data_IF_729577059390
#
_entry.id   IF_729577059390
#
_cell.length_a   1.000
_cell.length_b   1.000
_cell.length_c   1.000
_cell.angle_alpha   90.00
_cell.angle_beta   90.00
_cell.angle_gamma   90.00
#
_symmetry.space_group_name_H-M   'P 1'
#
loop_
_entity.id
_entity.type
_entity.pdbx_description
1 polymer ?
#
# COMPACT_ATOMS: atom_id res chain seq x y z
N UNK A 1 -17.88 -22.98 -18.96
CA UNK A 1 -17.25 -24.44 -17.84
C UNK A 1 -15.92 -24.97 -18.89
N UNK A 2 -15.30 -25.27 -18.13
CA UNK A 2 -13.66 -25.57 -18.28
C UNK A 2 -13.44 -27.25 -18.46
N UNK A 3 -14.35 -27.78 -17.66
CA UNK A 3 -14.38 -29.04 -17.45
C UNK A 3 -15.86 -29.80 -17.34
N UNK A 4 -16.46 -30.91 -17.50
CA UNK A 4 -15.53 -30.81 -19.54
C UNK A 4 -15.93 -30.13 -20.27
N UNK A 5 -14.18 -29.96 -21.25
CA UNK A 5 -14.11 -29.62 -21.76
C UNK A 5 -15.01 -29.47 -23.40
N UNK A 6 -15.90 -28.63 -24.13
CA UNK A 6 -16.96 -28.80 -24.91
C UNK A 6 -16.09 -28.34 -26.36
N UNK A 7 -15.47 -29.08 -26.84
CA UNK A 7 -15.26 -28.12 -28.38
C UNK A 7 -16.44 -27.84 -29.32
N UNK A 8 -17.53 -28.29 -29.13
CA UNK A 8 -18.78 -27.91 -30.24
C UNK A 8 -19.04 -26.35 -29.80
N UNK A 9 -19.13 -26.17 -28.46
CA UNK A 9 -19.68 -25.16 -27.64
C UNK A 9 -18.51 -23.73 -27.92
N UNK A 10 -17.02 -23.91 -27.65
CA UNK A 10 -16.20 -23.37 -28.53
C UNK A 10 -16.31 -22.73 -29.67
N UNK A 11 -16.32 -23.83 -30.53
CA UNK A 11 -16.36 -23.71 -32.02
C UNK A 11 -17.32 -22.96 -32.26
N UNK A 12 -18.63 -22.82 -31.79
CA UNK A 12 -19.61 -22.02 -32.26
C UNK A 12 -19.53 -20.40 -31.53
N UNK A 13 -18.61 -20.41 -30.55
CA UNK A 13 -18.62 -19.14 -29.68
C UNK A 13 -16.95 -18.15 -30.80
N UNK A 14 -16.87 -19.26 -31.87
CA UNK A 14 -15.20 -18.42 -32.26
C UNK A 14 -15.64 -17.76 -34.33
N UNK A 15 -15.94 -16.90 -34.29
CA UNK A 15 -16.32 -16.63 -35.71
C UNK A 15 -15.40 -17.32 -36.82
N UNK A 16 -15.91 -17.32 -38.01
CA UNK A 16 -15.25 -18.24 -39.07
C UNK A 16 -14.45 -17.30 -39.36
N UNK A 17 -14.76 -15.97 -39.18
CA UNK A 17 -13.69 -15.12 -40.20
C UNK A 17 -12.57 -15.33 -39.28
N UNK A 18 -12.24 -15.54 -38.05
CA UNK A 18 -10.93 -16.21 -37.02
C UNK A 18 -9.82 -16.47 -37.72
N UNK A 19 -8.97 -15.75 -37.57
CA UNK A 19 -7.42 -16.17 -38.21
C UNK A 19 -5.72 -16.13 -37.27
N UNK A 20 -6.27 -15.52 -36.13
CA UNK A 20 -5.36 -15.93 -35.33
C UNK A 20 -5.97 -15.89 -33.93
N UNK A 21 -5.71 -16.30 -32.78
CA UNK A 21 -6.06 -16.45 -31.52
C UNK A 21 -4.86 -16.41 -30.39
N UNK A 22 -5.11 -15.43 -29.41
CA UNK A 22 -4.08 -15.52 -28.49
C UNK A 22 -4.89 -15.99 -27.13
N UNK A 23 -4.49 -17.62 -26.24
CA UNK A 23 -4.70 -17.99 -25.26
C UNK A 23 -4.19 -17.69 -24.14
N UNK A 24 -4.52 -17.20 -23.27
CA UNK A 24 -4.24 -17.08 -21.86
C UNK A 24 -4.52 -17.78 -20.93
N UNK A 25 -3.71 -18.28 -20.51
CA UNK A 25 -3.39 -19.31 -18.99
C UNK A 25 -3.14 -18.41 -18.00
N UNK A 26 -3.71 -18.45 -16.83
CA UNK A 26 -3.36 -17.87 -15.47
C UNK A 26 -2.27 -18.78 -14.87
N UNK A 27 -1.57 -19.60 -15.27
CA UNK A 27 -0.68 -20.71 -14.57
C UNK A 27 0.63 -20.98 -15.18
N UNK A 28 1.28 -21.16 -14.57
CA UNK A 28 2.50 -21.70 -15.30
C UNK A 28 2.35 -23.10 -14.80
N UNK A 29 3.33 -24.01 -15.88
CA UNK A 29 3.68 -25.46 -16.04
C UNK A 29 4.84 -25.42 -16.24
N UNK A 30 6.01 -25.65 -15.53
CA UNK A 30 7.24 -25.40 -15.95
C UNK A 30 7.41 -26.94 -16.96
N UNK A 31 8.05 -27.09 -17.75
CA UNK A 31 8.38 -27.39 -18.71
C UNK A 31 7.70 -28.20 -19.55
N UNK A 32 6.58 -27.87 -19.61
CA UNK A 32 4.98 -28.47 -20.36
C UNK A 32 5.40 -28.08 -21.82
N UNK A 33 5.05 -28.17 -22.52
CA UNK A 33 4.65 -28.03 -24.14
C UNK A 33 4.03 -26.98 -24.24
N UNK A 34 3.21 -26.32 -23.21
CA UNK A 34 2.51 -25.09 -23.18
C UNK A 34 1.52 -25.13 -22.16
N UNK A 35 0.72 -24.42 -21.51
CA UNK A 35 0.22 -23.92 -20.60
C UNK A 35 -1.29 -25.02 -20.71
N UNK A 36 -2.83 -24.82 -19.99
CA UNK A 36 -3.39 -26.40 -19.92
C UNK A 36 -4.85 -25.57 -20.95
N UNK A 37 -4.89 -24.43 -20.88
CA UNK A 37 -6.39 -24.56 -21.46
C UNK A 37 -5.86 -23.42 -23.10
N UNK A 38 -4.58 -23.66 -23.14
CA UNK A 38 -3.78 -23.86 -24.55
C UNK A 38 -4.08 -24.68 -25.56
N UNK A 39 -3.50 -26.02 -24.66
CA UNK A 39 -3.86 -27.24 -25.05
C UNK A 39 -5.34 -27.74 -25.77
N UNK A 40 -5.96 -26.98 -24.38
CA UNK A 40 -7.31 -27.91 -24.81
C UNK A 40 -8.18 -27.30 -26.20
N UNK A 41 -7.62 -25.71 -26.49
CA UNK A 41 -8.09 -24.72 -27.79
C UNK A 41 -7.37 -25.31 -28.91
N UNK A 42 -6.14 -25.74 -28.63
CA UNK A 42 -5.48 -25.88 -29.99
C UNK A 42 -5.73 -27.26 -30.88
N UNK A 43 -6.26 -27.91 -29.20
CA UNK A 43 -6.38 -29.60 -29.86
C UNK A 43 -8.24 -29.29 -30.18
N UNK A 44 -9.28 -28.87 -29.92
CA UNK A 44 -10.38 -28.09 -30.77
C UNK A 44 -10.03 -27.68 -31.80
N UNK A 45 -9.28 -27.05 -31.97
CA UNK A 45 -9.00 -26.21 -33.72
C UNK A 45 -8.41 -27.30 -34.31
N UNK A 46 -7.24 -27.88 -34.02
CA UNK A 46 -6.87 -28.84 -34.53
C UNK A 46 -7.77 -30.17 -35.19
N UNK A 47 -8.92 -30.89 -34.18
CA UNK A 47 -9.43 -31.65 -34.69
C UNK A 47 -10.55 -31.05 -35.65
N UNK A 48 -11.05 -29.90 -35.00
CA UNK A 48 -12.28 -28.61 -36.12
C UNK A 48 -12.22 -29.11 -37.51
N UNK A 49 -10.49 -28.63 -37.65
CA UNK A 49 -9.84 -28.62 -39.34
C UNK A 49 -9.52 -30.03 -39.59
N UNK A 50 -9.05 -30.65 -38.91
CA UNK A 50 -8.97 -32.52 -39.83
C UNK A 50 -10.20 -32.68 -40.22
N UNK A 51 -11.66 -32.99 -39.05
CA UNK A 51 -12.89 -33.17 -39.39
C UNK A 51 -13.21 -32.33 -40.90
N UNK A 52 -12.75 -31.27 -41.14
CA UNK A 52 -13.97 -30.45 -41.95
C UNK A 52 -14.69 -29.40 -41.58
N UNK A 53 -14.62 -29.21 -40.23
CA UNK A 53 -15.69 -28.32 -39.34
C UNK A 53 -15.57 -27.10 -39.61
N UNK A 54 -14.01 -26.86 -39.78
CA UNK A 54 -13.39 -25.16 -40.22
C UNK A 54 -12.73 -25.10 -41.65
N UNK A 55 -12.72 -24.49 -42.65
CA UNK A 55 -11.70 -24.34 -43.37
C UNK A 55 -10.46 -24.13 -43.19
N UNK A 56 -9.73 -23.37 -42.29
CA UNK A 56 -8.42 -22.86 -41.66
C UNK A 56 -8.40 -23.19 -40.43
N UNK A 57 -6.93 -23.44 -40.16
CA UNK A 57 -6.82 -23.74 -39.11
C UNK A 57 -6.11 -22.32 -38.24
N UNK A 58 -6.87 -21.58 -37.61
CA UNK A 58 -6.20 -20.57 -36.94
C UNK A 58 -4.98 -20.44 -36.21
N UNK A 59 -3.92 -19.27 -36.51
CA UNK A 59 -2.72 -19.64 -35.73
C UNK A 59 -2.62 -18.98 -34.33
N UNK A 60 -2.64 -20.22 -33.39
CA UNK A 60 -2.48 -20.06 -31.85
C UNK A 60 -1.46 -19.29 -31.44
N UNK A 61 -1.42 -18.41 -30.64
CA UNK A 61 -0.22 -17.94 -29.89
C UNK A 61 -0.51 -18.11 -27.85
N UNK A 62 0.36 -18.71 -27.24
CA UNK A 62 -0.15 -18.67 -25.95
C UNK A 62 0.46 -18.17 -24.93
N UNK A 63 -0.04 -17.17 -23.92
CA UNK A 63 0.18 -16.15 -23.02
C UNK A 63 -0.22 -16.34 -21.88
N UNK A 64 0.65 -16.17 -20.93
CA UNK A 64 0.57 -16.55 -19.27
C UNK A 64 0.28 -15.02 -18.82
N UNK A 65 -0.61 -14.95 -17.99
CA UNK A 65 -0.81 -13.50 -17.29
C UNK A 65 -1.09 -13.57 -15.78
N UNK A 66 -0.69 -12.68 -14.92
CA UNK A 66 -1.66 -12.85 -13.50
C UNK A 66 -1.49 -13.74 -12.45
N UNK A 67 -0.17 -13.74 -12.15
CA UNK A 67 -0.05 -15.00 -11.67
C UNK A 67 0.28 -14.61 -10.20
N UNK A 68 -0.01 -14.99 -8.99
CA UNK A 68 0.19 -14.47 -8.04
C UNK A 68 -0.72 -13.15 -7.89
N UNK A 69 -1.69 -12.98 -8.21
CA UNK A 69 -2.56 -11.39 -8.72
C UNK A 69 -1.96 -10.38 -9.24
N UNK A 70 -0.57 -10.94 -9.89
CA UNK A 70 -0.02 -9.98 -10.91
C UNK A 70 -1.25 -9.24 -11.44
N UNK A 71 -0.73 -7.94 -11.82
CA UNK A 71 -2.04 -6.76 -12.67
C UNK A 71 -2.08 -7.18 -14.00
N UNK A 72 -3.33 -7.13 -14.61
CA UNK A 72 -3.79 -7.43 -15.68
C UNK A 72 -4.36 -6.01 -16.17
N UNK A 73 -4.42 -4.86 -16.64
CA UNK A 73 -5.13 -4.20 -16.80
C UNK A 73 -5.16 -3.79 -18.60
N UNK A 74 -5.65 -2.66 -18.92
CA UNK A 74 -6.12 -2.75 -20.78
C UNK A 74 -4.74 -2.74 -21.60
N UNK A 75 -3.46 -2.27 -20.75
CA UNK A 75 -2.37 -2.41 -21.41
C UNK A 75 -2.03 -3.88 -21.65
N UNK A 76 -2.39 -4.51 -20.87
CA UNK A 76 -1.85 -6.14 -21.21
C UNK A 76 -2.66 -6.51 -22.30
N UNK A 77 -3.76 -5.90 -22.42
CA UNK A 77 -4.83 -6.49 -23.16
C UNK A 77 -4.52 -5.30 -24.75
N UNK A 78 -4.11 -4.50 -24.54
CA UNK A 78 -3.31 -4.13 -25.51
C UNK A 78 -2.15 -4.60 -26.36
N UNK A 79 -1.27 -5.00 -25.14
CA UNK A 79 0.25 -5.49 -25.97
C UNK A 79 -0.27 -7.14 -26.66
N UNK A 80 -1.45 -7.92 -26.16
CA UNK A 80 -1.29 -8.92 -26.71
C UNK A 80 -1.99 -9.05 -27.97
N UNK A 81 -3.08 -7.84 -28.48
CA UNK A 81 -3.76 -7.67 -29.65
C UNK A 81 -2.51 -6.95 -30.36
N UNK A 82 -1.52 -6.25 -30.46
CA UNK A 82 -0.53 -6.06 -31.26
C UNK A 82 0.10 -7.45 -31.05
N UNK A 83 0.53 -7.91 -30.31
CA UNK A 83 1.06 -9.17 -30.47
C UNK A 83 0.71 -10.15 -31.90
N UNK A 84 -0.16 -10.16 -31.32
CA UNK A 84 -1.63 -11.17 -32.50
C UNK A 84 -1.16 -10.54 -34.26
N UNK A 85 -1.01 -9.23 -33.62
CA UNK A 85 -1.03 -8.02 -35.52
C UNK A 85 0.17 -8.58 -35.88
N UNK A 86 1.60 -8.60 -35.14
CA UNK A 86 2.35 -9.19 -35.83
C UNK A 86 2.70 -10.66 -37.19
N UNK A 87 3.72 -9.87 -38.39
CA UNK A 87 3.84 -11.50 -38.98
C UNK A 87 3.87 -12.53 -38.42
N UNK A 88 5.31 -12.25 -37.51
CA UNK A 88 6.26 -13.59 -36.54
C UNK A 88 5.71 -13.22 -35.10
N UNK A 89 4.76 -13.48 -34.86
CA UNK A 89 4.19 -13.28 -33.32
C UNK A 89 5.07 -14.29 -32.07
N UNK A 90 5.21 -14.35 -30.94
CA UNK A 90 5.97 -15.09 -30.04
C UNK A 90 4.71 -16.04 -30.31
N UNK A 91 5.29 -17.32 -30.43
CA UNK A 91 4.30 -18.48 -30.26
C UNK A 91 4.16 -18.48 -28.31
N UNK A 92 5.18 -18.34 -27.50
CA UNK A 92 5.17 -18.28 -25.66
C UNK A 92 4.92 -16.94 -25.17
N UNK A 93 4.83 -16.40 -24.34
CA UNK A 93 4.66 -14.65 -24.26
C UNK A 93 4.16 -14.93 -22.75
N UNK A 94 4.65 -14.04 -21.63
CA UNK A 94 3.93 -13.45 -20.59
C UNK A 94 3.48 -12.05 -20.63
N UNK A 95 2.96 -11.62 -19.64
CA UNK A 95 2.34 -10.19 -20.09
C UNK A 95 2.11 -9.27 -18.47
N UNK A 96 2.85 -8.89 -18.50
CA UNK A 96 2.66 -7.57 -16.84
C UNK A 96 3.73 -7.72 -16.00
N UNK A 97 4.82 -8.54 -17.01
CA UNK A 97 6.05 -8.34 -16.34
C UNK A 97 6.99 -7.99 -17.15
N UNK A 98 8.50 -7.57 -16.53
CA UNK A 98 9.78 -7.08 -17.77
C UNK A 98 10.60 -8.37 -17.42
N UNK A 99 10.45 -9.63 -18.33
CA UNK A 99 11.41 -10.54 -18.74
C UNK A 99 12.82 -10.30 -19.44
N UNK A 100 13.64 -9.96 -18.80
CA UNK A 100 14.59 -9.83 -19.51
C UNK A 100 16.04 -10.88 -19.66
N UNK A 101 15.51 -11.95 -19.02
CA UNK A 101 16.37 -13.34 -19.17
C UNK A 101 15.60 -14.03 -20.42
N UNK A 102 14.66 -14.81 -20.29
CA UNK A 102 14.00 -15.39 -21.40
C UNK A 102 13.46 -14.43 -22.39
N UNK A 103 13.04 -13.22 -22.39
CA UNK A 103 12.47 -12.59 -23.12
C UNK A 103 11.29 -12.60 -24.00
N UNK A 104 10.54 -13.08 -23.09
CA UNK A 104 9.19 -13.69 -23.36
C UNK A 104 8.18 -13.07 -22.50
N UNK A 105 8.54 -11.43 -22.67
CA UNK A 105 7.49 -10.64 -21.85
C UNK A 105 6.89 -9.63 -23.40
N UNK A 106 5.55 -9.29 -23.25
CA UNK A 106 5.57 -8.59 -23.87
C UNK A 106 5.55 -7.04 -23.97
N UNK A 107 5.90 -5.90 -24.29
CA UNK A 107 5.89 -4.49 -24.56
C UNK A 107 4.75 -4.35 -23.90
N UNK A 108 4.25 -2.97 -22.72
CA UNK A 108 3.07 -2.43 -22.28
C UNK A 108 3.25 -1.38 -23.22
N UNK A 109 2.18 -0.86 -24.05
CA UNK A 109 1.94 0.18 -24.83
C UNK A 109 1.33 0.99 -23.58
N UNK A 110 1.53 2.46 -24.24
CA UNK A 110 0.78 3.49 -23.40
C UNK A 110 -0.49 3.45 -23.35
N UNK A 111 -1.50 3.15 -23.05
CA UNK A 111 -3.01 2.96 -22.34
C UNK A 111 -3.60 4.03 -22.82
N UNK A 112 -4.21 4.10 -24.04
CA UNK A 112 -4.77 5.03 -25.06
C UNK A 112 -6.92 5.10 -24.59
N UNK A 113 -7.03 4.42 -24.03
CA UNK A 113 -8.37 4.14 -23.91
C UNK A 113 -8.62 4.87 -22.86
N UNK A 114 -10.00 5.60 -23.22
CA UNK A 114 -11.07 6.39 -22.40
C UNK A 114 -11.66 5.91 -21.03
N UNK A 115 -11.10 6.53 -20.47
CA UNK A 115 -12.14 6.59 -18.79
C UNK A 115 -13.63 6.63 -18.50
N UNK A 116 -14.37 5.46 -18.64
CA UNK A 116 -15.13 5.64 -18.37
C UNK A 116 -16.21 5.71 -16.67
N UNK A 117 -15.27 6.11 -15.58
CA UNK A 117 -15.77 6.01 -14.72
C UNK A 117 -15.91 7.47 -14.63
N UNK A 118 -17.20 8.18 -13.43
CA UNK A 118 -17.32 9.28 -12.93
C UNK A 118 -16.29 9.63 -11.87
N UNK A 119 -16.09 9.08 -11.23
CA UNK A 119 -14.86 9.17 -10.01
C UNK A 119 -14.27 8.20 -10.01
N UNK A 120 -12.70 8.07 -9.97
CA UNK A 120 -11.68 7.10 -9.80
C UNK A 120 -10.83 7.91 -8.85
N UNK A 121 -10.95 7.01 -7.48
CA UNK A 121 -10.27 7.66 -6.23
C UNK A 121 -9.54 6.36 -5.40
N UNK A 122 -8.06 7.06 -4.82
CA UNK A 122 -7.07 6.24 -4.54
C UNK A 122 -6.82 6.96 -3.11
N UNK A 123 -6.97 6.26 -2.02
CA UNK A 123 -7.30 6.20 -0.53
C UNK A 123 -5.68 5.95 0.24
N UNK A 124 -4.78 6.16 0.73
CA UNK A 124 -3.28 5.62 1.04
C UNK A 124 -3.55 5.88 2.59
N UNK A 125 -3.93 4.59 3.32
CA UNK A 125 -3.99 4.40 4.96
C UNK A 125 -3.28 4.01 5.39
N UNK A 126 -2.74 3.65 6.70
CA UNK A 126 -2.32 2.99 7.59
C UNK A 126 -2.83 1.57 8.09
N UNK A 127 -2.92 0.08 8.31
CA UNK A 127 -3.11 -1.20 8.65
C UNK A 127 -3.45 -0.51 9.94
N UNK A 128 -4.48 -0.66 10.47
CA UNK A 128 -5.82 -0.37 12.02
C UNK A 128 -5.78 1.29 11.36
N UNK A 129 -5.97 1.86 10.81
CA UNK A 129 -6.84 3.50 11.20
C UNK A 129 -7.97 3.88 10.81
N UNK A 130 -8.19 2.74 10.08
CA UNK A 130 -9.70 2.30 9.80
C UNK A 130 -10.17 3.18 8.42
N UNK A 131 -9.10 3.66 7.56
CA UNK A 131 -9.44 4.28 6.36
C UNK A 131 -9.93 3.04 5.47
N UNK A 132 -9.63 1.80 5.14
CA UNK A 132 -10.64 0.59 4.45
C UNK A 132 -12.06 0.26 4.74
N UNK A 133 -11.80 0.55 6.41
CA UNK A 133 -13.56 0.86 6.80
C UNK A 133 -14.17 1.98 6.41
N UNK A 134 -13.76 3.25 6.11
CA UNK A 134 -14.01 4.39 5.94
C UNK A 134 -14.91 4.21 4.43
N UNK A 135 -13.79 3.68 3.84
CA UNK A 135 -13.53 3.38 2.17
C UNK A 135 -14.95 2.49 1.75
N UNK A 136 -14.88 1.22 2.47
CA UNK A 136 -16.21 0.21 2.53
C UNK A 136 -16.94 1.24 2.62
N UNK A 137 -17.62 1.86 3.67
CA UNK A 137 -18.69 2.66 3.74
C UNK A 137 -19.14 3.99 2.40
N UNK A 138 -17.67 4.68 1.99
CA UNK A 138 -18.09 5.20 1.42
C UNK A 138 -18.63 5.04 0.34
N UNK A 139 -18.48 3.45 -0.63
CA UNK A 139 -18.96 2.65 -1.62
C UNK A 139 -20.45 1.93 -1.14
N UNK A 140 -20.93 2.29 -0.09
CA UNK A 140 -22.34 1.78 0.52
C UNK A 140 -23.11 2.40 0.45
N UNK A 141 -22.72 3.96 1.07
CA UNK A 141 -22.99 4.77 1.08
C UNK A 141 -23.39 5.79 -0.40
N UNK A 142 -22.33 5.90 -1.56
CA UNK A 142 -22.80 6.13 -3.03
C UNK A 142 -23.73 4.98 -3.63
N UNK A 143 -23.57 3.93 -3.62
CA UNK A 143 -24.16 2.95 -4.08
C UNK A 143 -25.61 2.96 -3.22
N UNK A 144 -26.12 3.22 -2.00
CA UNK A 144 -27.45 3.33 -1.58
C UNK A 144 -27.78 4.29 -2.28
N UNK A 145 -27.31 5.79 -1.95
CA UNK A 145 -27.97 7.07 -2.29
C UNK A 145 -27.94 7.52 -3.90
N UNK A 146 -27.05 6.76 -4.45
CA UNK A 146 -27.48 7.28 -5.92
C UNK A 146 -27.49 6.25 -7.21
N UNK A 147 -28.00 6.38 -8.42
CA UNK A 147 -28.29 5.22 -9.40
C UNK A 147 -27.35 4.37 -9.86
N UNK A 148 -25.86 4.84 -9.16
CA UNK A 148 -24.34 4.47 -10.16
C UNK A 148 -23.79 3.11 -9.33
N UNK A 149 -23.27 2.62 -10.31
CA UNK A 149 -22.17 1.59 -9.42
C UNK A 149 -21.02 1.87 -9.05
N UNK A 150 -20.84 1.55 -7.84
CA UNK A 150 -19.32 1.64 -7.09
C UNK A 150 -19.25 0.31 -7.08
N UNK A 151 -17.50 0.64 -6.79
CA UNK A 151 -16.82 -0.76 -6.59
C UNK A 151 -15.59 0.27 -5.65
N UNK A 152 -14.85 -0.94 -5.11
CA UNK A 152 -13.95 -1.06 -4.20
C UNK A 152 -13.03 -2.18 -4.30
N UNK A 153 -11.51 -1.93 -4.33
CA UNK A 153 -10.65 -3.16 -4.08
C UNK A 153 -9.60 -2.32 -3.03
N UNK A 154 -8.61 -3.07 -2.62
CA UNK A 154 -8.44 -3.09 -1.43
C UNK A 154 -6.64 -3.45 -1.34
N UNK A 155 -6.10 -2.92 -1.48
CA UNK A 155 -4.48 -3.52 -1.69
C UNK A 155 -4.04 -3.21 0.08
N UNK A 156 -3.80 -4.91 0.87
CA UNK A 156 -3.22 -4.51 1.78
C UNK A 156 -1.57 -4.94 1.65
N UNK A 157 -0.89 -4.58 2.59
CA UNK A 157 0.10 -4.81 3.27
C UNK A 157 0.19 -6.45 4.12
N UNK A 158 1.30 -7.10 3.78
CA UNK A 158 1.93 -8.24 4.43
C UNK A 158 1.52 -7.91 5.96
N UNK A 159 2.56 -7.02 6.24
CA UNK A 159 2.56 -6.61 7.93
C UNK A 159 1.21 -6.53 8.12
N UNK A 160 1.03 -7.27 9.41
CA UNK A 160 -0.28 -7.24 10.04
C UNK A 160 -0.29 -6.12 10.40
N UNK A 161 0.57 -5.03 11.14
CA UNK A 161 0.24 -4.05 11.41
C UNK A 161 1.07 -2.59 10.77
N UNK A 162 0.40 -1.58 10.71
CA UNK A 162 1.31 -0.48 10.42
C UNK A 162 2.00 -0.82 8.96
N UNK A 163 1.72 -1.61 8.14
CA UNK A 163 1.31 -1.73 6.84
C UNK A 163 0.42 -0.58 5.90
N UNK A 164 1.41 -0.37 4.62
CA UNK A 164 0.44 0.82 3.79
C UNK A 164 -1.25 -0.44 3.40
N UNK A 165 -1.31 0.78 3.30
CA UNK A 165 -3.22 0.11 2.50
C UNK A 165 -3.55 1.35 1.64
N UNK A 166 -4.06 0.64 0.29
CA UNK A 166 -4.51 1.57 -0.63
C UNK A 166 -5.59 1.27 -0.93
N UNK A 167 -6.36 1.68 -0.79
CA UNK A 167 -8.06 1.55 -1.24
C UNK A 167 -8.56 2.13 -2.73
N UNK A 168 -8.54 1.51 -3.94
CA UNK A 168 -9.33 1.89 -4.78
C UNK A 168 -10.77 2.03 -5.13
N UNK A 169 -11.16 3.00 -5.28
CA UNK A 169 -12.63 3.34 -5.51
C UNK A 169 -13.07 4.34 -6.74
N UNK A 170 -14.20 3.42 -7.57
CA UNK A 170 -14.73 3.46 -8.58
C UNK A 170 -16.26 3.70 -8.48
N UNK A 171 -16.89 4.56 -8.98
CA UNK A 171 -18.47 5.64 -9.48
C UNK A 171 -18.60 5.33 -10.42
N UNK A 172 -19.41 4.78 -11.47
CA UNK A 172 -19.98 4.93 -12.65
C UNK A 172 -21.28 4.82 -12.72
N UNK A 173 -21.76 5.67 -13.73
CA UNK A 173 -23.14 5.31 -14.40
C UNK A 173 -23.42 3.94 -14.98
N UNK A 174 -22.44 3.81 -15.56
CA UNK A 174 -22.44 2.22 -16.16
C UNK A 174 -21.58 1.31 -15.26
N UNK A 175 -22.32 -0.09 -15.49
CA UNK A 175 -21.77 -1.27 -14.75
C UNK A 175 -20.05 -1.30 -14.99
N UNK A 176 -19.45 -1.41 -13.83
CA UNK A 176 -17.97 -1.36 -13.83
C UNK A 176 -17.20 -2.84 -14.25
N UNK A 177 -17.02 -2.94 -15.55
CA UNK A 177 -15.80 -3.85 -15.71
C UNK A 177 -14.39 -4.32 -15.44
N UNK A 178 -14.02 -3.32 -14.65
CA UNK A 178 -12.58 -2.54 -14.54
C UNK A 178 -12.21 -3.54 -13.00
N UNK A 179 -11.40 -4.92 -13.78
CA UNK A 179 -11.26 -6.07 -12.48
C UNK A 179 -9.60 -5.65 -12.81
N UNK A 180 -9.15 -4.08 -12.50
CA UNK A 180 -7.40 -3.70 -12.27
C UNK A 180 -7.61 -2.98 -11.56
N UNK A 181 -6.48 -1.77 -10.77
CA UNK A 181 -6.07 -1.08 -10.29
C UNK A 181 -6.48 -0.04 -11.06
N UNK A 182 -6.89 1.00 -10.20
CA UNK A 182 -6.79 2.71 -10.46
C UNK A 182 -5.24 3.18 -10.43
N UNK A 183 -5.11 3.32 -12.19
CA UNK A 183 -3.59 3.82 -12.42
C UNK A 183 -3.59 5.38 -12.20
N UNK A 184 -4.77 5.77 -12.55
CA UNK A 184 -4.80 7.79 -12.47
C UNK A 184 -5.91 8.09 -11.97
N UNK A 185 -6.12 8.70 -10.58
CA UNK A 185 -7.15 8.76 -10.08
C UNK A 185 -7.61 10.61 -10.38
N UNK A 186 -9.21 10.69 -10.07
CA UNK A 186 -9.50 11.96 -9.92
C UNK A 186 -9.13 12.70 -8.49
N UNK A 187 -8.93 11.67 -7.50
CA UNK A 187 -8.93 12.14 -5.96
C UNK A 187 -7.85 11.44 -5.30
N UNK A 188 -6.52 11.32 -4.46
CA UNK A 188 -5.79 11.00 -3.93
C UNK A 188 -5.84 11.53 -2.75
N UNK A 189 -5.89 10.67 -1.60
CA UNK A 189 -6.25 10.61 -0.10
C UNK A 189 -4.91 10.26 0.49
N UNK A 190 -3.89 10.93 1.29
CA UNK A 190 -3.13 10.34 1.94
C UNK A 190 -3.60 11.15 3.74
N UNK A 191 -3.86 9.45 4.13
CA UNK A 191 -3.81 9.76 5.27
C UNK A 191 -3.14 10.08 6.72
N UNK A 192 -1.92 9.88 6.06
CA UNK A 192 -0.67 9.63 6.62
C UNK A 192 0.93 10.93 6.47
N UNK A 193 1.12 11.95 6.94
CA UNK A 193 2.19 12.50 6.59
C UNK A 193 3.35 11.81 5.54
N UNK A 194 4.17 10.80 6.68
CA UNK A 194 5.19 9.95 6.44
C UNK A 194 5.39 9.12 4.71
N UNK A 195 4.28 8.61 4.75
CA UNK A 195 3.97 8.85 3.36
C UNK A 195 4.34 9.19 1.54
N UNK A 196 4.33 10.17 1.98
CA UNK A 196 4.89 11.46 0.93
C UNK A 196 6.14 10.93 0.35
N UNK A 197 6.94 11.30 1.70
CA UNK A 197 8.47 11.12 1.72
C UNK A 197 8.75 9.53 1.13
N UNK A 198 7.54 8.39 0.75
CA UNK A 198 8.19 7.18 0.45
C UNK A 198 6.87 6.15 -0.81
N UNK A 199 6.23 7.10 -1.25
CA UNK A 199 4.96 6.26 -2.03
C UNK A 199 5.00 7.32 -2.92
N UNK A 200 4.71 7.05 -4.12
CA UNK A 200 4.54 7.91 -5.10
C UNK A 200 2.81 8.18 -5.50
N UNK A 201 2.29 8.65 -4.91
CA UNK A 201 0.84 9.05 -4.81
C UNK A 201 0.64 9.99 -5.31
N UNK A 202 1.27 11.36 -5.33
CA UNK A 202 1.14 12.27 -6.57
C UNK A 202 0.78 12.43 -7.63
N UNK A 203 1.75 11.08 -8.14
CA UNK A 203 2.27 10.49 -9.51
C UNK A 203 1.04 10.13 -10.51
N UNK A 204 0.17 9.64 -9.02
CA UNK A 204 -1.35 8.69 -9.50
C UNK A 204 -2.25 9.68 -9.75
N UNK A 205 -2.07 11.02 -9.48
CA UNK A 205 -3.14 11.98 -10.04
C UNK A 205 -3.29 12.09 -11.62
N UNK A 206 -4.56 12.39 -11.61
CA UNK A 206 -5.17 12.81 -12.84
C UNK A 206 -4.84 14.71 -12.91
N UNK A 207 -4.74 15.61 -14.18
CA UNK A 207 -4.47 16.55 -14.19
C UNK A 207 -5.58 17.39 -13.57
N UNK A 208 -5.81 18.45 -12.65
CA UNK A 208 -6.40 19.27 -12.13
C UNK A 208 -7.65 18.02 -10.92
N UNK A 209 -6.98 16.90 -10.57
CA UNK A 209 -7.33 15.97 -9.42
C UNK A 209 -7.45 16.99 -8.43
N UNK A 210 -8.04 16.20 -7.20
CA UNK A 210 -7.94 16.48 -6.12
C UNK A 210 -6.56 15.79 -4.65
N UNK A 211 -5.76 16.75 -4.22
CA UNK A 211 -4.81 15.80 -3.59
C UNK A 211 -4.96 16.17 -2.05
N UNK A 212 -5.58 15.17 -1.05
CA UNK A 212 -6.10 15.64 0.02
C UNK A 212 -5.15 14.99 0.65
N UNK A 213 -4.16 15.74 1.95
CA UNK A 213 -3.10 15.04 3.06
C UNK A 213 -3.46 15.72 4.29
N UNK A 214 -3.62 14.67 5.01
CA UNK A 214 -3.95 14.48 6.87
C UNK A 214 -2.32 15.15 6.74
N UNK A 215 -2.40 16.13 7.89
CA UNK A 215 -0.98 16.71 8.06
C UNK A 215 -0.91 17.56 9.71
N UNK A 216 -0.25 17.51 10.85
CA UNK A 216 -0.60 18.61 11.48
C UNK A 216 -0.24 19.98 11.26
N UNK A 217 0.69 20.04 10.61
CA UNK A 217 0.75 21.85 9.78
C UNK A 217 -0.10 22.40 8.59
N UNK A 218 -0.13 23.69 9.40
CA UNK A 218 -1.15 24.43 8.58
C UNK A 218 -0.96 24.66 6.54
N UNK A 219 -1.55 25.09 5.99
CA UNK A 219 -1.84 25.58 4.91
C UNK A 219 -0.48 26.24 4.39
N UNK A 220 0.23 27.23 5.34
CA UNK A 220 0.91 28.31 5.19
C UNK A 220 2.43 27.12 4.96
N UNK A 221 2.40 26.50 6.18
CA UNK A 221 3.93 25.56 6.50
C UNK A 221 4.27 24.48 5.44
N UNK A 222 2.93 23.75 5.06
CA UNK A 222 3.23 22.83 4.51
C UNK A 222 4.06 22.33 3.09
N UNK A 223 3.67 23.11 2.29
CA UNK A 223 4.04 23.21 1.18
C UNK A 223 5.92 23.68 1.03
N UNK A 224 6.55 24.55 1.74
CA UNK A 224 7.98 23.83 2.31
C UNK A 224 8.30 22.85 2.58
N UNK A 225 7.78 21.76 3.51
CA UNK A 225 7.78 20.96 3.88
C UNK A 225 7.61 19.34 3.22
N UNK A 226 6.90 19.56 1.74
CA UNK A 226 6.75 18.73 0.82
C UNK A 226 7.86 18.74 0.33
N UNK A 227 8.35 17.10 0.00
CA UNK A 227 9.57 16.85 -0.89
C UNK A 227 9.60 17.26 -2.53
N UNK A 228 10.25 17.85 -3.14
CA UNK A 228 10.56 18.71 -4.28
C UNK A 228 10.12 17.65 -5.39
N UNK A 229 10.28 16.34 -5.54
CA UNK A 229 9.71 16.07 -6.52
C UNK A 229 8.19 15.54 -6.18
N UNK A 230 7.17 15.87 -4.99
CA UNK A 230 6.06 16.40 -4.66
C UNK A 230 5.49 17.36 -5.34
N UNK A 231 6.09 18.32 -5.14
CA UNK A 231 5.85 20.17 -5.71
C UNK A 231 5.88 19.87 -6.67
N UNK A 232 6.88 19.63 -7.72
CA UNK A 232 6.67 19.64 -8.76
C UNK A 232 5.39 18.73 -9.83
N UNK A 233 5.40 17.41 -9.14
CA UNK A 233 4.18 16.63 -9.58
C UNK A 233 2.98 17.55 -9.32
N UNK A 234 2.18 18.02 -8.42
CA UNK A 234 1.46 19.04 -8.04
C UNK A 234 1.45 19.64 -8.76
N UNK A 235 2.21 21.05 -9.43
CA UNK A 235 2.48 21.88 -9.92
C UNK A 235 2.08 21.23 -11.25
N UNK A 236 2.64 19.87 -11.92
CA UNK A 236 2.75 19.59 -13.54
C UNK A 236 1.11 19.19 -13.62
N UNK A 237 0.36 18.64 -12.36
CA UNK A 237 -0.68 18.14 -12.66
C UNK A 237 -1.36 18.93 -12.14
N UNK A 238 -1.36 20.50 -12.52
CA UNK A 238 -2.49 21.60 -11.78
C UNK A 238 -3.08 21.05 -10.84
N UNK A 239 -2.55 20.37 -9.97
CA UNK A 239 -3.56 19.54 -8.46
C UNK A 239 -4.27 20.58 -7.94
N UNK A 240 -5.66 20.33 -7.10
CA UNK A 240 -6.12 21.44 -6.22
C UNK A 240 -5.76 20.82 -4.87
N UNK A 241 -4.99 21.31 -4.33
CA UNK A 241 -3.89 20.63 -2.66
C UNK A 241 -4.96 21.07 -1.72
N UNK A 242 -5.06 19.90 -1.00
CA UNK A 242 -6.23 19.99 0.59
C UNK A 242 -5.36 19.60 1.40
N UNK A 243 -5.17 20.60 2.31
CA UNK A 243 -4.61 19.82 3.82
C UNK A 243 -5.78 20.13 4.85
N UNK A 244 -6.13 19.08 5.94
CA UNK A 244 -6.35 18.90 7.31
C UNK A 244 -5.93 18.23 8.41
N UNK A 245 -5.94 18.83 9.79
CA UNK A 245 -5.56 17.93 10.51
C UNK A 245 -6.15 17.55 11.60
N UNK A 246 -6.57 15.81 10.62
CA UNK A 246 -7.57 14.62 11.28
C UNK A 246 -7.58 14.41 12.55
N UNK A 247 -5.77 14.16 13.10
CA UNK A 247 -5.75 13.79 14.38
C UNK A 247 -6.22 14.72 15.53
N UNK A 248 -5.89 16.33 15.39
CA UNK A 248 -6.26 17.22 15.93
C UNK A 248 -7.59 17.04 16.00
N UNK A 249 -8.89 17.25 15.67
CA UNK A 249 -10.06 17.22 15.35
C UNK A 249 -10.11 16.05 16.08
N UNK A 250 -9.55 14.78 15.47
CA UNK A 250 -10.14 13.15 16.41
C UNK A 250 -9.69 13.68 18.24
N UNK A 251 -8.69 13.96 18.39
CA UNK A 251 -8.57 14.22 19.81
C UNK A 251 -9.69 15.60 20.53
N UNK A 252 -9.93 16.30 19.67
CA UNK A 252 -10.95 17.72 20.30
C UNK A 252 -12.51 17.02 20.65
N UNK A 253 -12.87 16.40 19.70
CA UNK A 253 -14.40 15.48 19.47
C UNK A 253 -13.79 14.37 20.66
N UNK A 254 -12.54 13.29 21.37
CA UNK A 254 -12.99 12.11 21.94
C UNK A 254 -12.71 11.17 21.40
N UNK A 255 -12.01 11.16 20.13
CA UNK A 255 -12.40 10.18 19.21
C UNK A 255 -11.08 9.26 19.32
N UNK A 256 -9.96 9.75 19.97
CA UNK A 256 -8.21 8.96 20.19
C UNK A 256 -7.90 8.89 18.99
N UNK A 257 -7.25 8.34 18.19
CA UNK A 257 -6.33 8.10 17.35
C UNK A 257 -7.35 8.15 15.73
N UNK A 258 -8.78 8.13 15.77
CA UNK A 258 -9.53 7.52 14.86
C UNK A 258 -9.67 9.12 14.20
N UNK A 259 -9.02 8.82 13.02
CA UNK A 259 -9.43 9.97 11.53
C UNK A 259 -10.30 9.65 10.85
N UNK A 260 -11.07 8.52 10.91
CA UNK A 260 -11.86 7.69 9.61
C UNK A 260 -12.74 8.74 9.70
N UNK A 261 -13.23 9.31 10.30
CA UNK A 261 -15.01 10.07 10.34
C UNK A 261 -14.57 11.15 9.57
N UNK A 262 -13.56 11.62 9.99
CA UNK A 262 -13.17 13.36 9.46
C UNK A 262 -12.35 13.28 8.22
N UNK A 263 -11.72 11.98 7.42
CA UNK A 263 -10.60 12.07 6.46
C UNK A 263 -12.32 11.39 5.33
N UNK A 264 -13.06 10.98 5.43
CA UNK A 264 -14.60 10.24 5.14
C UNK A 264 -15.35 11.63 4.72
N UNK A 265 -15.45 12.61 5.71
CA UNK A 265 -16.27 14.03 5.41
C UNK A 265 -15.06 15.00 4.44
N UNK A 266 -14.42 14.84 4.58
CA UNK A 266 -13.42 15.50 3.34
C UNK A 266 -13.19 15.36 1.92
N UNK A 267 -13.57 13.54 1.83
CA UNK A 267 -13.46 13.17 0.88
C UNK A 267 -14.79 13.52 0.02
N UNK A 268 -15.78 13.31 0.85
CA UNK A 268 -17.46 13.65 0.09
C UNK A 268 -17.25 15.26 -0.19
N UNK A 269 -17.17 16.33 0.79
CA UNK A 269 -17.04 17.52 0.60
C UNK A 269 -16.26 18.12 -0.53
N UNK A 270 -14.75 17.30 -0.55
CA UNK A 270 -13.87 18.00 -1.73
C UNK A 270 -14.51 17.29 -3.20
N UNK A 271 -14.81 15.89 -3.17
CA UNK A 271 -15.49 15.53 -4.55
C UNK A 271 -16.85 15.81 -5.03
N UNK A 272 -17.47 16.70 -3.81
CA UNK A 272 -18.97 17.09 -4.40
C UNK A 272 -20.25 15.76 -5.00
N UNK A 273 -19.55 14.38 -4.95
CA UNK A 273 -20.63 13.73 -5.41
C UNK A 273 -21.56 12.81 -5.09
N UNK A 274 -22.09 13.64 -3.78
CA UNK A 274 -23.50 13.48 -3.49
C UNK A 274 -23.40 15.17 -3.38
N UNK A 275 -24.80 15.27 -3.94
CA UNK A 275 -24.87 17.06 -4.33
C UNK A 275 -25.26 17.51 -2.33
N UNK A 276 -24.78 19.01 -2.65
CA UNK A 276 -25.21 19.40 -1.19
C UNK A 276 -25.28 18.90 -0.09
N UNK A 277 -25.87 19.39 1.18
CA UNK A 277 -25.91 18.43 2.51
C UNK A 277 -25.96 17.10 2.52
N UNK A 278 -26.74 16.59 1.44
CA UNK A 278 -26.58 14.88 1.25
C UNK A 278 -25.88 14.11 1.95
N UNK A 279 -24.53 14.76 1.57
CA UNK A 279 -23.55 13.89 2.03
C UNK A 279 -23.30 13.74 3.95
N UNK A 280 -23.49 14.90 4.37
CA UNK A 280 -23.55 15.32 5.64
C UNK A 280 -24.70 13.91 6.37
N UNK A 281 -25.89 14.42 5.97
CA UNK A 281 -27.23 13.47 5.94
C UNK A 281 -26.68 11.78 6.20
N UNK A 282 -26.18 11.58 4.60
CA UNK A 282 -25.74 9.93 4.93
C UNK A 282 -25.10 9.16 6.02
N UNK A 283 -23.50 10.32 5.58
CA UNK A 283 -22.79 10.14 6.73
C UNK A 283 -23.20 10.04 8.36
N UNK A 284 -23.91 11.08 9.26
CA UNK A 284 -24.70 11.39 10.20
C UNK A 284 -25.45 10.08 10.63
N UNK A 285 -26.21 9.73 9.08
CA UNK A 285 -27.07 8.21 9.19
C UNK A 285 -26.33 6.83 9.25
N UNK A 286 -25.91 7.03 9.00
CA UNK A 286 -24.65 5.78 8.48
C UNK A 286 -23.97 5.38 10.12
N UNK A 287 -23.35 6.81 10.33
CA UNK A 287 -23.03 6.63 11.61
C UNK A 287 -23.50 6.55 12.85
N UNK A 288 -24.73 6.76 13.14
CA UNK A 288 -26.01 6.29 13.73
C UNK A 288 -26.55 4.97 13.68
N UNK A 289 -26.36 4.37 12.70
CA UNK A 289 -26.76 2.76 12.22
C UNK A 289 -25.00 2.32 12.97
N UNK A 290 -24.54 2.49 12.80
CA UNK A 290 -22.59 1.56 13.18
C UNK A 290 -23.11 1.65 14.37
N UNK A 291 -23.11 2.95 14.94
CA UNK A 291 -23.11 3.04 16.37
C UNK A 291 -23.74 3.44 17.15
N UNK A 292 -24.68 3.20 17.06
CA UNK A 292 -26.09 3.58 18.21
C UNK A 292 -26.00 2.49 19.47
N UNK A 293 -25.47 1.37 19.27
CA UNK A 293 -25.50 -0.28 20.58
C UNK A 293 -24.57 0.30 21.14
N UNK A 294 -23.40 1.27 20.78
CA UNK A 294 -22.11 1.71 21.70
C UNK A 294 -22.38 3.09 22.35
N UNK A 295 -23.54 3.48 22.46
CA UNK A 295 -23.92 4.96 23.07
C UNK A 295 -24.36 6.18 22.52
N UNK A 296 -25.22 7.06 22.89
CA UNK A 296 -25.27 8.04 22.20
C UNK A 296 -24.07 9.09 22.03
N UNK A 297 -23.39 9.51 23.05
CA UNK A 297 -22.74 10.28 23.05
C UNK A 297 -20.98 10.11 22.00
N UNK A 298 -21.17 8.79 22.18
CA UNK A 298 -20.24 8.48 20.62
C UNK A 298 -20.75 9.07 19.42
N UNK A 299 -21.62 8.65 18.98
CA UNK A 299 -22.71 9.17 17.92
C UNK A 299 -22.30 10.83 17.89
N UNK A 300 -22.91 11.41 19.23
CA UNK A 300 -22.57 12.68 18.81
C UNK A 300 -20.95 13.63 18.67
N UNK A 301 -20.00 12.78 19.36
CA UNK A 301 -19.10 12.95 18.86
C UNK A 301 -18.23 12.74 17.48
N UNK A 302 -18.62 11.86 16.97
CA UNK A 302 -18.60 11.47 15.75
C UNK A 302 -19.54 13.06 14.59
N UNK A 303 -20.42 12.81 14.78
CA UNK A 303 -21.71 14.30 14.18
C UNK A 303 -20.47 15.42 14.76
N UNK A 304 -20.02 15.78 15.94
CA UNK A 304 -19.18 17.06 15.74
C UNK A 304 -18.02 16.83 14.98
N UNK A 305 -17.26 15.81 15.03
CA UNK A 305 -15.91 15.96 13.97
C UNK A 305 -16.35 15.64 12.26
N UNK A 306 -17.63 15.60 12.09
CA UNK A 306 -17.72 15.98 10.57
C UNK A 306 -18.27 17.11 10.33
N UNK A 307 -18.93 17.92 11.41
CA UNK A 307 -19.03 19.43 11.12
C UNK A 307 -17.67 20.22 11.26
N UNK A 308 -16.32 20.24 12.03
CA UNK A 308 -15.29 20.68 12.23
C UNK A 308 -14.44 20.07 11.09
N UNK A 309 -14.47 18.88 10.33
CA UNK A 309 -13.63 18.40 9.13
C UNK A 309 -14.36 19.10 8.01
N UNK A 310 -15.20 19.99 8.11
CA UNK A 310 -15.79 20.53 6.52
C UNK A 310 -15.06 21.64 7.11
N UNK A 311 -15.28 22.75 8.04
CA UNK A 311 -14.71 23.95 8.64
C UNK A 311 -13.31 23.96 8.57
N UNK A 312 -12.26 22.82 9.17
CA UNK A 312 -11.05 22.47 8.93
C UNK A 312 -10.13 22.68 7.52
N UNK A 313 -11.00 21.67 6.74
CA UNK A 313 -10.33 21.76 5.42
C UNK A 313 -9.89 23.00 4.87
N UNK A 314 -8.10 23.24 4.66
CA UNK A 314 -7.65 24.30 4.03
C UNK A 314 -7.34 23.82 2.51
N UNK A 315 -7.55 25.19 1.55
CA UNK A 315 -6.73 24.52 0.09
C UNK A 315 -5.36 25.60 0.11
N UNK A 316 -4.47 24.78 -0.08
CA UNK A 316 -2.96 25.06 -0.26
C UNK A 316 -2.44 26.02 -1.71
N UNK A 317 -2.53 27.08 -2.03
CA UNK A 317 -2.14 27.33 -3.44
C UNK A 317 -0.79 26.77 -3.73
N UNK A 318 -0.89 26.39 -5.16
CA UNK A 318 -0.16 25.90 -5.65
C UNK A 318 1.57 26.92 -5.61
N UNK A 319 2.75 27.14 -5.12
CA UNK A 319 3.79 27.43 -5.43
C UNK A 319 5.01 27.38 -6.28
N UNK A 320 6.14 28.06 -6.68
CA UNK A 320 6.83 27.66 -7.32
C UNK A 320 7.61 25.78 -6.43
N UNK A 321 8.20 25.48 -7.44
CA UNK A 321 9.30 24.33 -6.55
C UNK A 321 10.39 25.31 -4.94
N UNK A 322 10.21 24.89 -4.04
CA UNK A 322 10.83 25.64 -3.28
C UNK A 322 12.21 24.69 -3.05
N UNK A 323 13.45 25.20 -3.66
CA UNK A 323 14.83 25.01 -3.42
C UNK A 323 15.08 23.95 -2.14
N UNK A 324 14.80 25.24 -1.07
CA UNK A 324 15.11 24.79 0.29
C UNK A 324 14.60 23.80 1.07
N UNK A 325 13.42 22.62 0.49
CA UNK A 325 12.30 21.71 0.85
C UNK A 325 13.40 20.54 0.53
N UNK A 326 12.94 19.62 1.16
CA UNK A 326 14.02 18.55 1.01
C UNK A 326 13.34 17.39 -0.17
N UNK A 327 14.63 16.85 -0.76
CA UNK A 327 13.96 15.69 -1.85
C UNK A 327 13.73 14.72 -1.00
N UNK A 328 12.94 14.01 -1.17
CA UNK A 328 12.38 12.63 -0.98
C UNK A 328 13.80 11.62 -0.26
N UNK A 329 13.83 11.14 0.77
CA UNK A 329 14.18 10.20 1.55
C UNK A 329 14.70 9.30 0.93
N UNK A 330 16.04 8.28 0.93
CA UNK A 330 16.00 6.86 0.66
C UNK A 330 15.35 6.14 1.32
N UNK A 331 14.73 5.30 0.83
CA UNK A 331 14.03 4.51 1.50
C UNK A 331 14.38 3.68 2.44
N UNK A 332 15.89 3.39 1.88
CA UNK A 332 16.87 2.58 3.02
C UNK A 332 18.09 3.48 3.04
N UNK A 333 18.72 3.04 4.21
CA UNK A 333 20.29 3.62 4.24
C UNK A 333 21.13 3.77 3.02
N UNK A 334 22.27 4.48 2.59
CA UNK A 334 23.27 4.26 1.96
C UNK A 334 24.42 2.74 1.95
N UNK A 335 24.21 2.69 3.17
CA UNK A 335 24.88 1.91 4.12
C UNK A 335 24.97 0.34 3.97
N UNK A 336 22.72 0.02 3.26
CA UNK A 336 22.78 -1.03 3.31
C UNK A 336 23.42 -1.65 2.14
N UNK A 337 23.11 -3.32 2.41
CA UNK A 337 23.68 -3.99 1.30
C UNK A 337 22.79 -3.85 0.09
N UNK A 338 23.38 -4.28 -1.29
CA UNK A 338 23.41 -3.67 -2.60
C UNK A 338 21.70 -4.34 -2.94
N UNK A 339 21.51 -5.58 -3.08
CA UNK A 339 20.36 -6.38 -2.81
C UNK A 339 19.12 -5.77 -1.98
N UNK A 340 19.72 -5.14 -0.72
CA UNK A 340 18.83 -4.83 0.28
C UNK A 340 18.65 -2.75 -0.73
N UNK A 341 19.29 -2.29 -1.04
CA UNK A 341 19.26 -0.91 -1.72
C UNK A 341 18.62 -1.03 -2.85
N UNK A 342 18.59 -2.01 -4.05
CA UNK A 342 18.35 -2.32 -5.19
C UNK A 342 16.83 -2.91 -5.19
N UNK A 343 16.58 -3.85 -5.30
CA UNK A 343 15.69 -5.05 -4.81
C UNK A 343 14.54 -5.14 -3.79
N UNK A 344 15.04 -4.72 -2.08
CA UNK A 344 13.78 -4.66 -1.19
C UNK A 344 13.71 -2.96 -0.83
N UNK A 345 14.20 -1.89 -1.02
CA UNK A 345 13.81 -1.02 -1.63
C UNK A 345 12.49 -0.90 -2.68
N UNK A 346 12.92 -1.24 -3.55
CA UNK A 346 12.00 -0.45 -4.54
C UNK A 346 10.51 -1.67 -4.20
N UNK A 347 11.04 -3.14 -3.44
CA UNK A 347 9.70 -3.18 -2.88
C UNK A 347 9.22 -2.47 -2.20
N UNK A 348 9.61 -2.16 -1.14
CA UNK A 348 9.05 -1.02 -0.12
C UNK A 348 8.32 0.11 -0.38
N UNK A 349 9.17 0.55 -1.75
CA UNK A 349 8.69 1.65 -2.05
C UNK A 349 6.98 1.48 -3.03
N UNK A 350 6.72 0.44 -2.82
CA UNK A 350 5.43 0.04 -3.99
C UNK A 350 6.02 0.31 -5.19
N UNK A 351 7.31 -0.11 -5.76
CA UNK A 351 7.76 -0.24 -7.17
C UNK A 351 8.11 -1.67 -7.61
N UNK A 352 7.83 -2.63 -6.70
CA UNK A 352 8.18 -3.97 -6.90
C UNK A 352 8.03 -4.64 -8.05
N UNK A 353 6.48 -4.30 -8.47
CA UNK A 353 6.21 -4.50 -10.24
C UNK A 353 7.71 -4.04 -11.62
N UNK A 354 8.19 -3.37 -10.81
CA UNK A 354 9.18 -2.41 -11.91
C UNK A 354 10.46 -3.31 -12.00
N UNK A 355 10.66 -4.31 -10.88
CA UNK A 355 11.90 -5.14 -11.19
C UNK A 355 11.75 -6.75 -11.91
N UNK A 356 12.98 -6.37 -12.90
CA UNK A 356 12.76 -7.26 -14.11
C UNK A 356 12.98 -9.04 -13.24
N UNK A 357 12.74 -9.85 -14.10
CA UNK A 357 13.42 -11.06 -13.72
C UNK A 357 14.72 -11.53 -13.12
N UNK A 358 15.46 -10.87 -14.19
CA UNK A 358 16.90 -11.01 -13.18
C UNK A 358 16.95 -10.27 -11.70
N UNK A 359 16.52 -9.20 -11.56
CA UNK A 359 16.49 -9.27 -10.56
C UNK A 359 16.22 -9.87 -8.43
N UNK A 360 15.72 -10.94 -9.43
CA UNK A 360 15.18 -12.02 -8.35
C UNK A 360 15.96 -13.36 -8.45
N UNK A 361 16.68 -14.02 -7.34
CA UNK A 361 17.14 -15.30 -7.50
C UNK A 361 15.88 -16.25 -7.69
N UNK A 362 16.68 -17.14 -8.85
CA UNK A 362 15.78 -18.04 -9.57
C UNK A 362 15.36 -19.29 -8.76
N UNK A 363 15.79 -19.22 -7.21
CA UNK A 363 15.51 -20.24 -6.18
C UNK A 363 14.44 -19.75 -5.52
N UNK A 364 14.36 -18.28 -5.43
CA UNK A 364 14.07 -17.67 -4.37
C UNK A 364 14.26 -17.31 -3.36
N UNK A 365 15.56 -17.43 -3.13
CA UNK A 365 16.65 -17.28 -1.78
C UNK A 365 16.64 -16.00 -1.36
N UNK A 366 16.78 -15.56 -0.20
CA UNK A 366 17.08 -13.97 0.41
C UNK A 366 17.81 -13.70 1.47
N UNK A 367 18.27 -12.36 1.40
CA UNK A 367 20.15 -12.30 2.28
C UNK A 367 18.83 -12.00 3.72
N UNK A 368 19.68 -12.47 4.79
CA UNK A 368 19.14 -12.10 6.42
C UNK A 368 19.36 -11.27 7.11
N UNK A 369 18.92 -10.70 8.10
CA UNK A 369 19.14 -9.15 8.77
C UNK A 369 18.63 -8.33 7.70
N UNK A 370 18.00 -8.56 7.06
CA UNK A 370 17.47 -6.79 5.84
C UNK A 370 16.57 -6.03 6.91
N UNK A 371 15.53 -6.45 7.72
CA UNK A 371 14.44 -5.61 8.35
C UNK A 371 15.16 -4.27 9.64
N UNK A 372 17.00 -4.28 10.06
CA UNK A 372 17.65 -3.41 10.38
C UNK A 372 17.51 -2.35 9.52
N UNK A 373 17.24 -2.21 8.13
CA UNK A 373 17.05 -1.50 7.10
C UNK A 373 16.18 -0.24 6.77
N UNK A 374 14.95 -1.10 7.39
CA UNK A 374 13.31 -0.62 6.71
C UNK A 374 13.20 0.54 7.39
N UNK A 375 13.81 0.98 9.04
CA UNK A 375 13.81 2.20 9.88
C UNK A 375 11.89 2.65 10.03
N UNK A 376 11.39 1.86 9.77
CA UNK A 376 9.67 2.32 9.76
C UNK A 376 9.04 3.61 10.33
N UNK A 377 9.56 3.90 11.50
CA UNK A 377 9.14 4.98 12.78
C UNK A 377 7.81 5.47 12.47
N UNK A 378 6.74 4.40 12.69
CA UNK A 378 5.65 4.38 12.62
C UNK A 378 5.01 4.36 13.85
N UNK A 379 5.53 4.81 15.06
CA UNK A 379 5.13 4.47 16.51
C UNK A 379 4.93 5.86 16.40
N UNK A 380 3.04 6.47 17.12
CA UNK A 380 2.66 8.00 17.36
C UNK A 380 3.55 7.92 19.19
N UNK A 381 3.93 6.99 19.46
CA UNK A 381 4.29 7.67 20.75
C UNK A 381 5.60 6.47 21.12
N UNK A 382 6.75 7.42 21.71
CA UNK A 382 8.14 5.94 22.52
C UNK A 382 8.63 6.31 23.79
N UNK A 383 8.57 5.09 24.52
CA UNK A 383 9.22 5.30 25.96
C UNK A 383 10.22 5.71 25.86
N UNK A 384 10.52 6.85 26.81
CA UNK A 384 11.32 7.73 27.22
C UNK A 384 12.02 7.33 28.44
N UNK A 385 13.03 6.77 28.48
CA UNK A 385 14.02 5.95 29.63
C UNK A 385 14.13 7.16 30.68
N UNK A 386 14.04 6.80 31.87
CA UNK A 386 14.47 7.71 32.77
C UNK A 386 15.11 7.15 34.14
N UNK A 387 16.51 7.77 34.32
CA UNK A 387 17.45 6.82 34.83
C UNK A 387 17.91 6.27 36.31
N UNK A 388 16.90 7.87 36.75
CA UNK A 388 16.59 7.42 38.23
C UNK A 388 15.33 6.81 38.69
N UNK A 389 14.66 6.56 37.96
CA UNK A 389 13.20 5.25 38.20
C UNK A 389 14.17 3.61 37.71
N UNK A 390 15.13 3.74 37.55
CA UNK A 390 15.77 2.68 36.55
C UNK A 390 16.59 1.33 37.72
N UNK A 391 15.72 0.22 37.67
CA UNK A 391 16.60 -0.50 38.44
C UNK A 391 17.35 -1.51 37.94
N UNK A 392 17.58 -1.49 36.33
CA UNK A 392 18.52 -1.69 35.52
C UNK A 392 18.03 -4.05 34.92
N UNK A 393 16.65 -4.16 35.34
CA UNK A 393 16.47 -5.64 35.55
C UNK A 393 16.27 -6.02 34.34
N UNK A 394 16.27 -5.25 33.21
CA UNK A 394 15.93 -5.95 31.69
C UNK A 394 15.08 -6.36 31.42
N UNK A 395 13.68 -6.71 32.10
CA UNK A 395 12.23 -6.66 32.13
C UNK A 395 11.70 -5.91 30.30
N UNK A 396 12.65 -4.90 30.26
CA UNK A 396 11.72 -3.76 29.23
C UNK A 396 12.56 -3.96 27.77
N UNK A 397 14.04 -4.91 28.17
CA UNK A 397 14.47 -5.77 26.78
C UNK A 397 13.86 -6.53 26.64
N UNK A 398 13.20 -7.33 27.23
CA UNK A 398 12.67 -9.17 27.53
C UNK A 398 11.94 -8.89 26.71
N UNK A 399 10.86 -8.00 27.16
CA UNK A 399 8.92 -7.67 26.87
C UNK A 399 8.89 -7.24 25.66
N UNK A 400 10.23 -6.53 24.91
CA UNK A 400 9.83 -5.88 23.52
C UNK A 400 9.84 -7.21 22.25
N UNK A 401 8.79 -7.22 22.26
CA UNK A 401 8.43 -8.29 20.71
C UNK A 401 9.38 -7.92 19.91
N UNK A 402 9.71 -6.48 19.38
CA UNK A 402 10.83 -6.01 18.04
C UNK A 402 11.91 -6.05 18.38
N UNK A 403 12.80 -6.15 19.60
CA UNK A 403 14.02 -6.03 19.84
C UNK A 403 14.51 -4.37 19.55
N UNK A 404 12.93 -3.24 19.99
CA UNK A 404 13.40 -2.23 19.87
C UNK A 404 13.96 -1.47 20.93
N UNK A 405 14.28 -1.77 22.06
CA UNK A 405 14.44 -1.50 23.54
C UNK A 405 15.82 -2.67 23.90
N UNK A 406 17.16 -1.97 24.05
CA UNK A 406 18.07 -3.15 24.18
C UNK A 406 18.80 -2.53 25.39
N UNK A 407 19.36 -2.75 25.95
CA UNK A 407 20.59 -2.42 27.39
C UNK A 407 22.30 -3.15 26.67
N UNK A 408 23.18 -2.38 26.77
CA UNK A 408 24.38 -1.91 26.34
C UNK A 408 25.14 -1.78 27.57
N UNK A 409 25.71 -2.80 28.02
CA UNK A 409 26.85 -2.13 29.22
C UNK A 409 28.52 -2.00 28.32
N UNK A 410 28.85 -0.89 28.36
CA UNK A 410 29.88 -0.63 27.98
C UNK A 410 31.59 -0.08 28.91
N UNK A 411 32.46 -0.02 28.91
CA UNK A 411 33.54 0.75 29.44
C UNK A 411 33.80 2.15 29.75
N UNK A 412 33.61 3.03 30.67
CA UNK A 412 34.32 3.87 30.72
C UNK A 412 34.71 5.07 29.41
N UNK A 413 35.64 4.47 28.94
CA UNK A 413 36.33 5.10 27.68
C UNK A 413 35.89 4.99 26.72
N UNK A 414 35.06 3.80 26.27
CA UNK A 414 34.24 3.64 25.27
C UNK A 414 32.76 5.14 24.86
N UNK A 415 32.71 5.56 25.99
CA UNK A 415 31.64 6.65 26.58
C UNK A 415 32.40 7.83 26.62
N UNK A 416 34.03 8.19 26.29
CA UNK A 416 34.35 9.61 26.28
C UNK A 416 34.24 10.89 25.16
N UNK A 417 33.66 10.26 24.05
CA UNK A 417 32.76 10.69 22.94
C UNK A 417 31.82 10.81 22.89
N UNK A 418 30.82 9.86 23.82
CA UNK A 418 29.32 9.98 23.68
C UNK A 418 28.85 11.43 23.62
N UNK A 419 27.57 11.07 23.20
CA UNK A 419 26.98 12.72 22.62
C UNK A 419 26.23 12.81 24.12
N UNK A 420 25.80 14.49 24.38
CA UNK A 420 25.91 14.92 26.03
C UNK A 420 23.96 14.57 26.44
N UNK A 421 23.44 13.81 25.25
CA UNK A 421 21.92 13.11 24.97
C UNK A 421 21.96 12.02 25.29
N UNK A 422 23.24 11.14 25.73
CA UNK A 422 23.05 9.63 25.77
C UNK A 422 23.43 9.71 26.98
N UNK A 423 21.75 9.50 27.60
CA UNK A 423 21.95 8.93 29.13
C UNK A 423 22.97 7.42 29.27
N UNK A 424 23.35 7.50 30.61
CA UNK A 424 23.50 6.44 31.42
C UNK A 424 23.26 6.02 32.87
N UNK A 425 23.59 4.77 33.22
CA UNK A 425 24.04 4.88 34.65
C UNK A 425 24.80 4.04 35.31
N UNK A 426 25.08 4.26 36.39
CA UNK A 426 26.31 2.82 37.01
C UNK A 426 25.15 1.50 37.22
N UNK A 427 26.49 0.34 36.26
CA UNK A 427 25.74 -1.04 36.76
C UNK A 427 25.81 -1.36 38.28
N UNK A 428 24.89 -1.97 38.77
CA UNK A 428 24.33 -1.98 40.25
C UNK A 428 24.60 -3.41 40.41
N UNK A 429 25.29 -4.07 39.42
CA UNK A 429 24.97 -5.91 39.86
C UNK A 429 26.89 -6.35 40.27
N UNK A 430 27.14 -6.80 40.92
CA UNK A 430 28.72 -7.71 41.22
C UNK A 430 29.07 -8.51 40.64
N UNK A 431 28.26 -9.27 39.54
CA UNK A 431 29.15 -10.31 39.14
C UNK A 431 29.42 -9.46 38.02
N UNK A 432 29.35 -8.65 37.49
CA UNK A 432 29.49 -7.82 36.37
C UNK A 432 30.82 -7.02 36.72
N UNK A 433 31.37 -6.64 38.10
CA UNK A 433 32.45 -6.41 39.07
C UNK A 433 33.33 -7.09 39.16
N UNK A 434 32.97 -8.93 38.73
CA UNK A 434 33.93 -9.63 39.31
C UNK A 434 34.61 -10.33 38.25
N UNK A 435 34.64 -10.27 37.19
CA UNK A 435 35.50 -10.71 35.96
C UNK A 435 36.49 -9.63 35.81
N UNK A 436 37.73 -9.83 36.76
CA UNK A 436 39.21 -9.46 36.61
C UNK A 436 40.14 -10.42 36.25
N UNK A 437 39.57 -10.79 35.04
CA UNK A 437 40.93 -10.84 33.71
C UNK A 437 40.93 -9.76 33.88
N UNK A 438 42.10 -9.20 34.33
CA UNK A 438 42.87 -7.79 34.09
C UNK A 438 42.15 -6.21 34.66
N UNK A 439 41.67 -6.59 35.67
CA UNK A 439 41.33 -5.50 36.59
C UNK A 439 41.74 -4.85 37.63
N UNK A 440 42.52 -4.11 37.93
CA UNK A 440 43.14 -3.31 39.29
C UNK A 440 42.36 -1.79 39.56
N UNK A 441 41.49 -1.78 39.09
CA UNK A 441 40.71 -0.08 39.19
C UNK A 441 40.56 0.27 40.29
N UNK A 442 41.79 1.40 40.81
CA UNK A 442 40.86 2.12 41.92
C UNK A 442 39.55 2.83 41.43
N UNK A 443 38.31 3.01 42.31
CA UNK A 443 37.61 3.96 42.80
C UNK A 443 37.81 4.81 41.80
N UNK A 444 37.13 4.62 40.75
CA UNK A 444 36.14 5.80 39.95
C UNK A 444 36.18 5.20 38.57
N UNK A 445 34.93 4.20 38.32
CA UNK A 445 34.25 3.64 37.24
C UNK A 445 32.62 3.77 37.05
N UNK A 446 32.56 4.57 36.42
CA UNK A 446 30.59 4.75 35.79
C UNK A 446 30.54 3.89 34.47
N UNK A 447 29.94 2.21 34.79
CA UNK A 447 29.89 1.94 33.68
C UNK A 447 28.06 1.56 33.22
N UNK A 448 28.14 2.40 32.26
CA UNK A 448 27.06 2.93 31.55
C UNK A 448 26.22 1.85 31.01
N UNK A 449 24.32 1.93 31.21
CA UNK A 449 23.66 0.82 31.07
C UNK A 449 22.89 2.18 29.83
N UNK A 450 23.11 1.87 28.47
CA UNK A 450 22.50 3.14 27.11
C UNK A 450 21.01 1.74 26.92
N UNK A 451 20.21 2.96 26.91
CA UNK A 451 18.73 1.63 26.51
C UNK A 451 18.32 2.69 24.76
N UNK A 452 19.02 1.54 23.77
CA UNK A 452 18.76 2.54 22.54
C UNK A 452 17.12 1.92 22.01
N UNK A 453 16.76 3.17 21.98
CA UNK A 453 15.08 3.08 21.08
C UNK A 453 14.87 2.88 19.69
N UNK A 454 14.49 1.89 19.03
CA UNK A 454 14.21 1.97 18.00
C UNK A 454 12.96 1.02 17.56
N UNK A 455 11.67 1.70 17.80
CA UNK A 455 10.13 1.33 17.27
C UNK A 455 10.11 0.15 17.54
N UNK A 456 8.47 0.36 18.62
CA UNK A 456 7.10 -0.41 18.28
C UNK A 456 6.06 -0.29 19.27
N UNK A 457 4.77 -0.20 18.77
CA UNK A 457 3.77 0.07 19.38
C UNK A 457 3.25 -1.64 20.30
N UNK A 458 2.97 -1.41 21.68
CA UNK A 458 2.40 -2.38 22.23
C UNK A 458 0.64 -2.10 21.84
N UNK A 459 0.37 -3.63 21.61
CA UNK A 459 -1.62 -4.14 21.70
C UNK A 459 -1.24 -3.74 23.59
N UNK A 460 -2.14 -2.78 23.93
CA UNK A 460 -3.49 -2.85 25.02
C UNK A 460 -3.94 -4.03 25.17
N UNK A 461 -3.45 -4.75 25.87
CA UNK A 461 -4.30 -6.21 26.24
C UNK A 461 -5.68 -5.63 26.64
N UNK A 462 -6.82 -4.99 26.13
CA UNK A 462 -8.54 -5.45 26.56
C UNK A 462 -8.72 -6.42 26.81
N UNK A 463 -9.55 -6.96 27.88
CA UNK A 463 -10.00 -8.62 28.30
C UNK A 463 -11.12 -8.93 27.44
N UNK A 464 -11.47 -9.63 27.37
CA UNK A 464 -12.60 -10.47 26.60
C UNK A 464 -13.23 -9.90 25.55
N UNK A 465 -13.06 -10.74 24.68
CA UNK A 465 -14.74 -11.38 24.30
C UNK A 465 -14.49 -12.79 23.09
N UNK A 466 -14.64 -13.84 23.74
CA UNK A 466 -14.35 -14.90 22.86
C UNK A 466 -15.71 -15.52 22.30
N UNK A 467 -16.32 -15.46 21.07
CA UNK A 467 -17.00 -15.43 20.26
C UNK A 467 -16.87 -14.60 18.72
N UNK A 468 -16.27 -15.76 17.89
CA UNK A 468 -16.86 -16.34 16.68
C UNK A 468 -16.04 -17.39 15.66
N UNK A 469 -16.82 -18.65 15.80
CA UNK A 469 -16.03 -19.73 14.69
C UNK A 469 -15.65 -19.28 13.58
N UNK A 470 -14.85 -20.10 13.34
CA UNK A 470 -14.24 -19.94 11.84
C UNK A 470 -15.14 -21.59 11.46
N UNK A 471 -15.98 -21.38 10.11
CA UNK A 471 -16.53 -22.01 9.83
C UNK A 471 -15.09 -22.38 8.44
N UNK A 472 -14.70 -23.50 8.09
CA UNK A 472 -13.32 -24.15 7.01
C UNK A 472 -14.52 -24.56 6.56
N UNK A 473 -14.51 -24.99 4.69
CA UNK A 473 -15.07 -25.73 4.33
C UNK A 473 -15.46 -25.19 2.75
N UNK A 474 -15.08 -26.18 1.67
CA UNK A 474 -13.84 -27.12 1.70
C UNK A 474 -12.80 -26.92 0.68
#
# INVERSE_FOLDING_TARGET
>A
MYRPFSAKHLLQALPESTRSVAVLDRTKEPGAHAEPLYLDVMTALAEAFNHGERETLPRVIGGRYGLSSKEFGPDCVLAIFNELAQAKPKPRFTVGIYDDVTNLSLPLPENTLPATARLEALFYGLGSDGSVSATKNNIKIIGNSTPWFAQGYFVYDSKKAGGLTVSHLRVSDTPIRSAYLVAQADFVGCHQLQFIDKYQMAERLKPGGIFLLNTPYSADEVWARLPQEVQAVLNQKKARFYVINAAKIARECGLAARINTVMQMAFFHLTQILPGDSALMELQNAIAKSYSSKGQDLVERNWQALALARESLAEVPLQPVNASSPNRPPVVSDEAPDFVKTVTAAMLAGLGDALPVSALPPDGTWPVGTTRWEKRNIAEEIPIWKEDLCTQCNHCVAACPHSAIRAKVVSPDAMEHAPASLHSLDVKSAICVARNTCCRWRRRTAPAVTCALKCARPKTAEPGNQGDQYDVAP
#
